data_IF_935428753329
#
_entry.id   IF_935428753329
#
_cell.length_a   1.000
_cell.length_b   1.000
_cell.length_c   1.000
_cell.angle_alpha   90.00
_cell.angle_beta   90.00
_cell.angle_gamma   90.00
#
_symmetry.space_group_name_H-M   'P 1'
#
loop_
_entity.id
_entity.type
_entity.pdbx_description
1 polymer ?
#
# COMPACT_ATOMS: atom_id res chain seq x y z
N UNK A 1 -4.42 18.99 -16.04
CA UNK A 1 -4.14 18.16 -15.27
C UNK A 1 -5.04 16.89 -15.12
N UNK A 2 -4.56 15.42 -15.27
CA UNK A 2 -5.24 14.45 -15.39
C UNK A 2 -5.83 13.73 -13.85
N UNK A 3 -6.85 13.77 -13.56
CA UNK A 3 -7.55 13.25 -12.39
C UNK A 3 -7.87 11.71 -12.26
N UNK A 4 -7.23 11.26 -10.98
CA UNK A 4 -7.30 10.03 -11.11
C UNK A 4 -8.33 9.84 -9.42
N UNK A 5 -9.04 8.32 -9.68
CA UNK A 5 -9.73 8.04 -8.43
C UNK A 5 -8.66 7.24 -7.74
N UNK A 6 -8.78 8.07 -6.67
CA UNK A 6 -7.87 6.74 -5.28
C UNK A 6 -9.02 5.98 -4.90
N UNK A 7 -9.09 4.52 -5.06
CA UNK A 7 -9.82 3.13 -4.54
C UNK A 7 -9.31 3.00 -3.26
N UNK A 8 -9.56 3.61 -2.37
CA UNK A 8 -9.43 3.51 -0.85
C UNK A 8 -10.74 3.99 0.09
N UNK A 9 -11.12 3.05 1.40
CA UNK A 9 -11.50 3.92 2.22
C UNK A 9 -11.06 4.26 3.27
N UNK A 10 -9.54 3.93 3.38
CA UNK A 10 -8.51 4.36 4.37
C UNK A 10 -7.53 5.69 4.39
N UNK A 11 -8.28 6.31 5.07
CA UNK A 11 -7.89 7.97 5.19
C UNK A 11 -6.36 8.14 5.30
N UNK A 12 -5.98 7.04 6.00
CA UNK A 12 -4.22 7.73 6.38
C UNK A 12 -3.46 6.90 4.59
N UNK A 13 -3.90 6.09 4.15
CA UNK A 13 -3.33 5.97 2.66
C UNK A 13 -3.80 7.10 1.95
N UNK A 14 -4.90 7.66 1.68
CA UNK A 14 -5.12 8.83 0.93
C UNK A 14 -4.25 10.26 1.41
N UNK A 15 -3.92 10.46 2.69
CA UNK A 15 -2.73 10.94 3.02
C UNK A 15 -1.91 11.31 2.72
N UNK A 16 -1.06 9.81 2.65
CA UNK A 16 0.28 9.77 2.23
C UNK A 16 -0.15 9.60 0.67
N UNK A 17 -0.80 8.95 -0.32
CA UNK A 17 -0.60 8.96 -1.75
C UNK A 17 -0.86 10.93 -1.80
N UNK A 18 -1.69 11.54 -1.36
CA UNK A 18 -1.32 13.06 -1.74
C UNK A 18 -0.27 13.92 -1.48
N UNK A 19 0.40 13.46 -0.05
CA UNK A 19 1.26 13.92 0.30
C UNK A 19 2.74 13.55 -0.37
N UNK A 20 2.66 12.13 -1.41
CA UNK A 20 3.74 11.86 -2.25
C UNK A 20 3.45 12.32 -3.57
N UNK A 21 2.19 12.47 -4.45
CA UNK A 21 1.69 12.49 -5.65
C UNK A 21 1.79 14.09 -5.88
N UNK A 22 1.47 14.74 -4.75
CA UNK A 22 0.89 16.46 -4.99
C UNK A 22 2.58 16.70 -5.46
N UNK A 23 3.58 16.50 -5.05
CA UNK A 23 4.61 17.52 -5.48
C UNK A 23 4.97 16.93 -6.94
N UNK A 24 4.52 15.81 -7.31
CA UNK A 24 4.71 15.24 -8.67
C UNK A 24 3.92 15.71 -9.69
N UNK A 25 2.92 16.69 -9.47
CA UNK A 25 1.78 17.12 -10.04
C UNK A 25 0.44 16.16 -10.49
N UNK A 26 0.58 15.32 -9.80
CA UNK A 26 -0.50 14.01 -10.13
C UNK A 26 -1.59 13.99 -8.81
N UNK A 27 -2.96 14.58 -9.44
CA UNK A 27 -4.02 15.13 -8.25
C UNK A 27 -5.06 13.40 -8.60
N UNK A 28 -5.33 13.11 -7.12
CA UNK A 28 -5.83 12.10 -6.46
C UNK A 28 -6.91 12.62 -6.11
N UNK A 29 -8.63 12.15 -6.56
CA UNK A 29 -9.61 12.26 -5.38
C UNK A 29 -10.42 10.99 -5.32
N UNK A 30 -10.95 10.86 -4.45
CA UNK A 30 -11.84 10.25 -3.67
C UNK A 30 -13.07 9.98 -4.59
N UNK A 31 -14.05 8.92 -4.44
CA UNK A 31 -14.90 8.59 -4.89
C UNK A 31 -16.18 7.69 -3.87
N UNK A 32 -17.32 7.82 -4.23
CA UNK A 32 -18.29 7.10 -3.27
C UNK A 32 -17.99 5.70 -4.16
N UNK A 33 -17.50 4.94 -3.55
CA UNK A 33 -17.13 3.47 -4.42
C UNK A 33 -17.63 2.23 -3.93
N UNK A 34 -17.82 1.20 -5.03
CA UNK A 34 -18.28 -0.03 -4.12
C UNK A 34 -17.61 -1.06 -3.12
N UNK A 35 -17.32 -1.52 -2.29
CA UNK A 35 -17.06 -2.60 -1.48
C UNK A 35 -16.45 -3.48 -2.61
N UNK A 36 -15.02 -3.82 -2.75
CA UNK A 36 -14.35 -5.07 -3.31
C UNK A 36 -13.92 -6.04 -2.60
N UNK A 37 -14.48 -7.63 -2.86
CA UNK A 37 -13.77 -8.39 -2.20
C UNK A 37 -12.63 -8.64 -2.51
N UNK A 38 -11.59 -8.16 -1.86
CA UNK A 38 -10.03 -8.75 -1.85
C UNK A 38 -10.10 -10.61 -2.28
N UNK A 39 -10.06 -11.13 -3.40
CA UNK A 39 -10.24 -12.54 -3.33
C UNK A 39 -8.70 -12.89 -3.97
N UNK A 40 -7.72 -11.94 -4.31
CA UNK A 40 -6.22 -12.18 -5.10
C UNK A 40 -5.68 -12.70 -4.14
N UNK A 41 -5.08 -13.78 -4.87
CA UNK A 41 -3.59 -14.59 -4.28
C UNK A 41 -2.60 -13.20 -3.94
N UNK A 42 -2.55 -12.84 -4.53
CA UNK A 42 -1.10 -11.32 -4.57
C UNK A 42 -2.13 -10.43 -4.45
N UNK A 43 -0.63 -9.66 -3.96
CA UNK A 43 -0.63 -7.81 -3.72
C UNK A 43 -1.39 -7.31 -5.06
N UNK A 44 -0.73 -7.88 -5.88
CA UNK A 44 -1.36 -7.41 -7.70
C UNK A 44 -2.65 -7.38 -8.09
N UNK A 45 -3.24 -9.11 -7.27
CA UNK A 45 -4.10 -9.55 -7.84
C UNK A 45 -5.23 -8.13 -7.29
N UNK A 46 -4.96 -8.31 -6.05
CA UNK A 46 -6.29 -6.94 -5.06
C UNK A 46 -5.84 -5.83 -5.49
N UNK A 47 -5.18 -5.15 -5.78
CA UNK A 47 -4.80 -3.93 -5.80
C UNK A 47 -5.33 -3.55 -7.77
N UNK A 48 -5.00 -4.57 -8.91
CA UNK A 48 -6.09 -4.77 -9.90
C UNK A 48 -7.51 -4.76 -9.65
N UNK A 49 -8.10 -5.54 -8.81
CA UNK A 49 -9.37 -5.71 -8.63
C UNK A 49 -10.27 -4.58 -8.23
N UNK A 50 -9.44 -3.99 -7.28
CA UNK A 50 -9.77 -2.44 -6.55
C UNK A 50 -9.71 -1.43 -7.76
N UNK A 51 -8.55 -1.13 -8.23
CA UNK A 51 -8.46 -0.39 -9.68
C UNK A 51 -9.72 -0.75 -10.78
N UNK A 52 -9.82 -1.58 -10.97
CA UNK A 52 -10.57 -1.97 -11.78
C UNK A 52 -12.07 -1.44 -11.29
N UNK A 53 -12.51 -2.17 -10.53
CA UNK A 53 -14.15 -1.64 -9.95
C UNK A 53 -13.80 0.27 -9.66
N UNK A 54 -13.25 0.78 -9.37
CA UNK A 54 -13.32 1.78 -9.33
C UNK A 54 -13.48 2.88 -10.63
N UNK A 55 -12.32 2.21 -11.57
CA UNK A 55 -12.23 3.07 -13.28
C UNK A 55 -13.70 2.30 -13.81
N UNK A 56 -14.54 1.35 -13.42
CA UNK A 56 -15.73 0.80 -14.35
C UNK A 56 -16.55 1.75 -13.75
N UNK A 57 -16.90 1.96 -12.20
CA UNK A 57 -17.65 2.66 -11.71
C UNK A 57 -17.79 3.86 -12.08
N UNK A 58 -16.60 4.60 -12.33
CA UNK A 58 -16.52 6.36 -12.43
C UNK A 58 -16.36 6.90 -14.05
N UNK A 59 -15.86 5.70 -14.93
CA UNK A 59 -15.48 6.30 -15.90
C UNK A 59 -14.38 6.91 -16.33
N UNK A 60 -13.38 7.08 -15.04
CA UNK A 60 -12.15 7.56 -14.93
C UNK A 60 -10.71 6.94 -14.55
N UNK A 61 -9.64 6.85 -14.98
CA UNK A 61 -8.46 6.79 -14.75
C UNK A 61 -8.45 6.61 -12.84
N UNK A 62 -8.35 5.23 -12.55
CA UNK A 62 -8.47 4.56 -11.18
C UNK A 62 -7.11 4.25 -10.57
N UNK A 63 -6.73 4.70 -9.77
CA UNK A 63 -5.49 3.74 -8.69
C UNK A 63 -5.88 3.49 -7.75
N UNK A 64 -5.53 1.89 -7.31
CA UNK A 64 -5.43 1.32 -6.04
C UNK A 64 -4.16 0.92 -5.63
N UNK A 65 -4.03 0.82 -4.39
CA UNK A 65 -3.25 0.36 -3.50
C UNK A 65 -3.86 -0.90 -2.83
N UNK A 66 -2.77 -2.30 -2.77
CA UNK A 66 -2.93 -3.23 -2.42
C UNK A 66 -1.80 -3.88 -1.61
N UNK A 67 -1.75 -3.78 -0.10
CA UNK A 67 -0.33 -3.77 0.63
C UNK A 67 -0.46 -4.41 2.25
N UNK A 68 0.88 -5.09 2.70
CA UNK A 68 0.67 -5.91 3.69
C UNK A 68 1.98 -6.22 4.18
N UNK A 69 2.40 -6.64 5.50
CA UNK A 69 3.07 -6.91 5.75
C UNK A 69 3.88 -8.80 5.82
N UNK A 70 5.13 -8.90 5.76
CA UNK A 70 5.53 -10.05 5.80
C UNK A 70 6.49 -10.55 6.26
N UNK A 71 6.53 -11.68 7.33
CA UNK A 71 7.16 -12.25 8.17
C UNK A 71 7.85 -12.90 7.94
N UNK A 72 9.17 -13.04 8.03
CA UNK A 72 9.97 -14.47 7.59
C UNK A 72 9.17 -15.75 8.33
N UNK A 73 9.32 -15.50 9.74
CA UNK A 73 9.46 -16.58 10.61
C UNK A 73 8.50 -17.19 10.83
N UNK A 74 6.85 -16.45 10.16
CA UNK A 74 5.39 -16.98 9.49
C UNK A 74 5.11 -17.07 8.51
N UNK A 75 6.18 -17.58 7.62
CA UNK A 75 6.36 -17.84 6.03
C UNK A 75 5.70 -16.98 5.29
N UNK A 76 5.31 -15.68 5.76
CA UNK A 76 5.35 -14.82 5.17
C UNK A 76 3.93 -14.12 5.67
N UNK A 77 3.11 -14.80 6.17
CA UNK A 77 1.91 -14.23 7.19
C UNK A 77 2.26 -12.89 7.79
N UNK A 78 1.86 -12.12 8.06
CA UNK A 78 -0.06 -11.84 7.28
C UNK A 78 -0.08 -11.86 5.63
N UNK A 79 0.86 -11.01 5.00
CA UNK A 79 0.89 -10.80 3.46
C UNK A 79 -0.65 -10.16 3.13
N UNK A 80 -1.32 -10.80 1.90
CA UNK A 80 -2.35 -10.00 1.36
C UNK A 80 -3.55 -10.12 2.62
N UNK A 81 -3.33 -10.87 3.81
CA UNK A 81 -4.37 -10.89 4.74
C UNK A 81 -4.23 -9.91 5.84
N UNK A 82 -3.01 -9.11 5.93
CA UNK A 82 -2.38 -8.10 6.57
C UNK A 82 -3.90 -7.17 7.84
N UNK A 83 -4.91 -6.73 6.95
CA UNK A 83 -5.57 -5.96 7.02
C UNK A 83 -6.53 -6.17 8.26
N UNK A 84 -7.03 -8.19 7.79
CA UNK A 84 -8.20 -8.75 8.41
C UNK A 84 -7.62 -10.07 8.80
N UNK A 85 -5.89 -10.01 9.45
CA UNK A 85 -5.34 -11.22 9.89
C UNK A 85 -5.54 -12.19 11.18
N UNK A 86 -6.07 -11.19 12.18
CA UNK A 86 -6.88 -11.13 13.39
C UNK A 86 -8.18 -11.08 13.15
N UNK A 87 -9.02 -10.66 12.40
CA UNK A 87 -10.25 -10.42 12.30
C UNK A 87 -10.34 -8.81 12.47
N UNK A 88 -11.77 -8.10 12.81
CA UNK A 88 -11.95 -6.99 12.97
C UNK A 88 -11.85 -6.83 14.60
N UNK A 89 -10.62 -6.03 14.92
CA UNK A 89 -9.82 -5.83 15.46
C UNK A 89 -9.18 -4.38 15.67
N UNK A 90 -8.87 -4.29 16.72
CA UNK A 90 -7.91 -2.66 16.18
C UNK A 90 -6.67 -2.87 16.11
N UNK A 91 -5.93 -1.83 15.62
CA UNK A 91 -4.17 -2.36 14.97
C UNK A 91 -3.28 -2.68 16.61
N UNK A 92 -4.13 -2.07 17.58
CA UNK A 92 -2.95 -2.28 18.81
C UNK A 92 -3.48 -3.91 19.58
N UNK A 93 -4.76 -4.26 19.04
CA UNK A 93 -4.74 -6.04 19.31
C UNK A 93 -4.02 -6.60 18.14
N UNK A 94 -4.04 -6.28 17.18
CA UNK A 94 -3.15 -6.82 15.66
C UNK A 94 -2.38 -6.98 16.42
N UNK A 95 -1.25 -5.82 16.73
CA UNK A 95 0.07 -5.81 17.12
C UNK A 95 0.81 -6.80 18.44
N UNK A 96 -0.27 -6.88 19.36
CA UNK A 96 0.12 -7.53 20.41
C UNK A 96 -0.24 -8.87 19.97
N UNK A 97 -1.40 -9.29 19.20
CA UNK A 97 -1.31 -11.30 18.46
C UNK A 97 -0.10 -11.10 17.39
N UNK A 98 0.41 -10.37 16.84
CA UNK A 98 1.75 -10.88 16.08
C UNK A 98 2.81 -11.02 17.42
N UNK A 99 2.91 -10.36 17.97
CA UNK A 99 4.28 -10.09 18.73
C UNK A 99 4.42 -11.27 19.98
N UNK A 100 3.21 -11.72 20.11
CA UNK A 100 2.55 -13.16 21.01
C UNK A 100 3.27 -14.61 20.32
N UNK A 101 2.61 -14.25 18.74
CA UNK A 101 3.26 -15.67 17.94
C UNK A 101 4.66 -15.30 18.27
N UNK A 102 5.10 -14.58 17.75
CA UNK A 102 6.88 -13.86 18.07
C UNK A 102 7.40 -13.63 19.02
N UNK A 103 7.04 -14.33 20.39
CA UNK A 103 7.72 -14.59 21.38
C UNK A 103 9.18 -15.19 21.57
N UNK A 104 9.04 -16.46 21.03
CA UNK A 104 9.98 -17.42 21.24
C UNK A 104 11.16 -16.80 20.27
N UNK A 105 11.01 -16.09 18.79
CA UNK A 105 11.57 -15.95 17.92
C UNK A 105 12.53 -14.99 18.40
N UNK A 106 13.67 -15.94 18.08
CA UNK A 106 15.68 -14.81 18.29
C UNK A 106 15.21 -13.67 17.07
N UNK A 107 16.08 -12.39 17.89
CA UNK A 107 15.91 -11.68 17.09
C UNK A 107 16.18 -11.10 15.69
N UNK A 108 17.73 -12.28 15.40
CA UNK A 108 17.93 -12.38 13.98
C UNK A 108 17.00 -12.77 12.80
N UNK A 109 16.46 -13.99 13.88
CA UNK A 109 14.64 -14.22 12.86
C UNK A 109 13.41 -13.70 12.98
N UNK A 110 13.64 -12.51 13.49
CA UNK A 110 12.50 -11.65 13.19
C UNK A 110 12.19 -10.54 11.52
N UNK A 111 12.74 -11.05 10.47
CA UNK A 111 13.11 -10.46 9.57
C UNK A 111 11.60 -9.93 8.77
N UNK A 112 11.30 -9.31 8.59
CA UNK A 112 10.29 -8.93 7.87
C UNK A 112 10.37 -7.93 6.76
N UNK A 113 9.20 -7.99 5.72
CA UNK A 113 9.26 -6.70 4.83
C UNK A 113 7.22 -5.72 4.96
N UNK A 114 7.76 -4.85 4.49
CA UNK A 114 6.53 -4.38 3.83
C UNK A 114 6.50 -4.21 2.65
N UNK A 115 5.24 -4.36 1.60
CA UNK A 115 5.28 -4.66 0.65
C UNK A 115 3.71 -3.56 0.00
N UNK A 116 4.19 -2.75 -0.97
CA UNK A 116 2.54 -1.75 -1.73
C UNK A 116 2.96 -2.62 -2.96
N UNK A 117 1.91 -2.65 -3.52
CA UNK A 117 1.73 -2.53 -5.02
C UNK A 117 0.80 -1.48 -5.56
N UNK A 118 1.25 -0.58 -6.14
CA UNK A 118 -0.09 0.39 -7.03
C UNK A 118 -0.43 -0.50 -8.43
N UNK A 119 -1.55 -0.48 -8.59
CA UNK A 119 -2.56 -0.21 -9.61
C UNK A 119 -3.01 0.28 -10.30
N UNK A 120 -3.01 1.02 -11.33
CA UNK A 120 -3.45 2.14 -12.29
C UNK A 120 -4.38 1.95 -13.55
N UNK A 121 -5.68 1.65 -13.58
CA UNK A 121 -6.33 0.79 -14.58
C UNK A 121 -6.76 2.21 -15.50
N UNK A 122 -6.84 2.29 -16.63
CA UNK A 122 -7.54 3.17 -17.30
C UNK A 122 -8.90 2.74 -18.05
N UNK A 123 -9.13 4.08 -17.99
CA UNK A 123 -11.01 3.19 -19.35
C UNK A 123 -11.04 3.14 -20.13
N UNK A 124 -11.59 2.12 -21.09
CA UNK A 124 -11.28 1.48 -22.19
C UNK A 124 -11.94 2.86 -23.01
N UNK A 125 -11.63 2.55 -24.63
CA UNK A 125 -11.56 3.94 -25.52
C UNK A 125 -12.89 3.28 -26.23
N UNK A 126 -13.37 2.22 -26.10
CA UNK A 126 -14.70 1.31 -26.60
C UNK A 126 -14.17 0.24 -27.73
N UNK A 127 -12.72 0.32 -28.31
CA UNK A 127 -12.13 -0.24 -29.71
C UNK A 127 -10.96 -1.50 -29.05
N UNK A 128 -10.32 -0.52 -27.89
CA UNK A 128 -9.50 -1.19 -27.29
C UNK A 128 -9.59 -1.37 -25.51
N UNK A 129 -9.06 -2.49 -24.85
CA UNK A 129 -8.97 -2.61 -23.27
C UNK A 129 -8.41 -1.49 -22.64
N UNK A 130 -8.40 -0.85 -21.67
CA UNK A 130 -7.71 0.26 -21.05
C UNK A 130 -6.93 -0.19 -20.71
N UNK A 131 -5.51 0.72 -20.72
CA UNK A 131 -4.36 0.52 -20.16
C UNK A 131 -4.39 0.36 -18.65
N UNK A 132 -3.12 -1.05 -18.57
CA UNK A 132 -2.43 -0.96 -16.54
C UNK A 132 -1.45 -0.64 -16.43
N UNK A 133 -0.80 0.10 -15.52
CA UNK A 133 -0.21 0.83 -15.36
C UNK A 133 -0.11 -0.28 -13.53
N UNK A 134 1.51 -0.84 -13.10
CA UNK A 134 1.40 -1.35 -11.88
C UNK A 134 3.09 -1.35 -11.62
N UNK A 135 3.12 -0.39 -10.19
CA UNK A 135 4.54 -0.37 -9.74
C UNK A 135 4.20 -1.38 -8.34
N UNK A 136 5.49 -1.85 -8.13
CA UNK A 136 5.61 -2.40 -6.57
C UNK A 136 6.92 -1.89 -5.80
N UNK A 137 6.77 -1.84 -4.40
CA UNK A 137 7.75 -1.11 -3.43
C UNK A 137 7.96 -1.97 -2.49
N UNK A 138 9.05 -2.12 -2.15
CA UNK A 138 8.95 -3.36 -0.40
C UNK A 138 10.51 -2.88 0.08
N UNK A 139 9.82 -2.43 1.52
CA UNK A 139 10.45 -2.65 2.59
C UNK A 139 11.11 -3.42 3.67
N UNK A 140 12.57 -3.76 3.57
CA UNK A 140 13.06 -4.85 4.62
C UNK A 140 13.40 -4.06 5.65
N UNK A 141 12.83 -4.97 6.43
CA UNK A 141 13.22 -4.60 8.02
C UNK A 141 12.81 -5.69 9.12
N UNK A 142 12.68 -5.39 10.35
CA UNK A 142 12.23 -6.78 11.12
C UNK A 142 11.26 -6.13 12.08
N UNK A 143 10.75 -7.22 12.73
CA UNK A 143 9.31 -6.84 14.06
C UNK A 143 10.34 -6.65 15.12
N UNK A 144 9.77 -5.71 16.14
CA UNK A 144 10.48 -4.99 17.00
C UNK A 144 9.66 -6.08 18.29
N UNK A 145 10.31 -5.81 19.98
CA UNK A 145 10.19 -6.65 20.65
C UNK A 145 8.91 -6.04 20.98
N UNK A 146 8.56 -4.84 20.88
CA UNK A 146 8.00 -3.95 21.64
C UNK A 146 7.07 -2.95 20.57
N UNK A 147 5.88 -2.41 20.91
CA UNK A 147 5.47 -1.07 20.20
C UNK A 147 6.79 -0.20 21.06
N UNK A 148 6.97 1.04 19.69
CA UNK A 148 7.09 1.94 19.59
C UNK A 148 6.39 3.40 18.53
N UNK A 149 6.64 4.50 19.46
CA UNK A 149 5.81 5.56 18.37
C UNK A 149 4.27 5.17 18.21
N UNK A 150 3.81 6.69 18.04
CA UNK A 150 2.47 6.91 18.20
C UNK A 150 1.81 6.94 17.17
N UNK A 151 2.98 7.68 15.76
CA UNK A 151 2.36 7.53 14.36
C UNK A 151 2.28 6.52 13.46
N UNK A 152 1.11 7.05 12.15
CA UNK A 152 1.30 5.92 11.31
C UNK A 152 -0.08 5.11 11.47
N UNK A 153 -0.39 4.08 11.22
CA UNK A 153 -1.31 3.24 11.35
C UNK A 153 -0.88 1.39 11.19
N UNK A 154 -1.66 0.85 11.37
CA UNK A 154 -1.79 -1.04 10.78
C UNK A 154 -0.39 -1.41 12.36
N UNK A 155 0.78 -1.66 11.46
CA UNK A 155 1.90 -2.63 11.67
C UNK A 155 3.00 -1.48 12.16
N UNK A 156 3.05 -0.09 11.60
CA UNK A 156 4.17 0.42 12.09
C UNK A 156 4.63 0.85 13.63
N UNK A 157 3.86 0.66 14.28
CA UNK A 157 4.39 1.00 15.60
C UNK A 157 5.96 -0.42 15.91
N UNK A 158 5.13 -1.33 15.36
CA UNK A 158 6.04 -2.74 15.28
C UNK A 158 7.12 -3.42 14.44
N UNK A 159 6.76 -2.46 13.34
CA UNK A 159 7.99 -2.76 12.21
C UNK A 159 8.99 -1.63 12.29
N UNK A 160 10.32 -1.94 12.42
CA UNK A 160 11.66 -1.79 12.20
C UNK A 160 12.13 -1.51 10.87
N UNK A 161 12.81 -0.08 10.84
CA UNK A 161 13.40 -0.11 9.45
C UNK A 161 14.49 1.25 9.43
N UNK A 162 15.39 0.09 9.75
CA UNK A 162 16.42 0.81 10.52
C UNK A 162 16.63 0.59 11.74
N UNK A 163 16.53 1.69 12.99
CA UNK A 163 16.94 1.87 14.37
C UNK A 163 15.29 2.29 14.80
N UNK A 164 14.63 2.99 13.66
CA UNK A 164 13.45 3.15 14.42
C UNK A 164 12.24 2.40 13.73
N UNK A 165 11.09 2.61 14.38
CA UNK A 165 9.99 1.70 13.69
C UNK A 165 9.25 3.05 13.20
N UNK A 166 8.33 2.80 12.21
CA UNK A 166 7.93 3.77 10.84
C UNK A 166 6.76 4.99 11.92
N UNK A 167 6.48 4.20 13.02
CA UNK A 167 5.46 5.06 14.14
C UNK A 167 5.91 6.19 14.99
N UNK A 168 7.86 5.64 14.74
CA UNK A 168 9.12 6.70 14.87
C UNK A 168 9.23 7.81 14.58
N UNK A 169 9.10 8.05 13.12
CA UNK A 169 9.27 8.48 11.72
C UNK A 169 8.16 9.60 12.12
N UNK A 170 8.40 10.73 11.50
CA UNK A 170 7.88 11.84 10.70
C UNK A 170 7.18 11.31 9.57
N UNK A 171 6.09 12.18 8.70
CA UNK A 171 5.36 11.26 7.75
C UNK A 171 6.55 11.33 6.51
N UNK A 172 7.55 12.23 6.48
CA UNK A 172 8.27 12.81 5.38
C UNK A 172 9.94 11.54 5.11
N UNK A 173 10.00 11.18 6.50
CA UNK A 173 10.87 10.10 6.62
C UNK A 173 10.55 8.79 6.27
N UNK A 174 9.12 8.67 6.62
CA UNK A 174 8.57 7.61 6.14
C UNK A 174 8.22 6.89 5.13
N UNK A 175 7.41 8.37 3.71
CA UNK A 175 7.70 8.65 2.79
C UNK A 175 9.22 8.14 1.94
N UNK A 176 10.28 8.65 2.50
CA UNK A 176 11.36 8.83 1.84
C UNK A 176 11.98 7.13 2.12
N UNK A 177 11.61 6.23 3.23
CA UNK A 177 12.12 4.80 2.78
C UNK A 177 10.79 3.33 2.82
N UNK A 178 9.72 3.89 2.97
CA UNK A 178 8.58 3.05 2.66
C UNK A 178 8.40 2.40 1.64
N UNK A 179 7.89 1.42 1.87
CA UNK A 179 7.52 0.54 0.96
C UNK A 179 6.59 1.03 -0.78
N UNK A 180 5.74 1.93 0.42
CA UNK A 180 4.44 2.85 -0.29
C UNK A 180 5.37 4.08 -1.20
N UNK A 181 5.82 4.68 -0.27
CA UNK A 181 6.97 5.46 -0.80
C UNK A 181 7.57 5.09 -2.70
N UNK A 182 8.58 4.10 -2.11
CA UNK A 182 8.95 2.99 -3.34
C UNK A 182 7.88 2.90 -4.23
N UNK A 183 6.87 2.37 -4.39
CA UNK A 183 5.76 1.93 -5.28
C UNK A 183 5.45 3.12 -5.79
N UNK A 184 4.74 4.27 -5.09
CA UNK A 184 4.57 5.44 -5.80
C UNK A 184 5.24 6.21 -6.69
N UNK A 185 6.46 5.98 -6.48
CA UNK A 185 8.14 7.00 -7.02
C UNK A 185 8.09 6.01 -8.50
N UNK A 186 8.16 5.00 -8.37
CA UNK A 186 8.12 3.92 -9.15
C UNK A 186 6.73 3.97 -10.36
N UNK A 187 5.58 3.89 -9.86
CA UNK A 187 4.53 4.41 -10.09
C UNK A 187 4.24 5.75 -11.62
N UNK A 188 5.17 6.98 -10.37
CA UNK A 188 5.20 8.23 -11.41
C UNK A 188 6.12 8.04 -12.96
N UNK A 189 7.01 7.41 -12.39
CA UNK A 189 8.04 7.41 -13.90
C UNK A 189 7.23 6.49 -14.40
N UNK A 190 6.69 5.80 -14.10
CA UNK A 190 5.73 4.56 -15.67
C UNK A 190 4.20 5.87 -16.20
N UNK A 191 4.38 6.22 -15.04
CA UNK A 191 3.12 7.49 -15.75
C UNK A 191 3.76 8.48 -16.35
N UNK A 192 4.38 9.01 -16.42
CA UNK A 192 4.83 9.90 -17.04
C UNK A 192 5.90 9.04 -18.35
N UNK A 193 5.90 8.27 -18.64
CA UNK A 193 6.08 7.70 -19.59
C UNK A 193 5.51 7.61 -20.44
N UNK A 194 3.87 6.68 -19.34
CA UNK A 194 2.68 6.60 -20.58
C UNK A 194 2.34 7.95 -21.02
N UNK A 195 2.05 8.92 -20.39
CA UNK A 195 1.65 10.52 -20.71
C UNK A 195 2.54 10.68 -21.96
N UNK A 196 3.79 10.67 -21.66
CA UNK A 196 4.39 11.21 -22.98
C UNK A 196 4.45 10.05 -24.31
N UNK A 197 3.92 8.82 -24.19
CA UNK A 197 3.97 8.00 -25.42
C UNK A 197 2.38 8.20 -26.08
N UNK A 198 1.68 8.80 -25.09
CA UNK A 198 -0.08 8.45 -25.74
C UNK A 198 -0.35 10.14 -25.61
N UNK A 199 0.84 11.01 -25.82
CA UNK A 199 0.21 12.73 -25.96
C UNK A 199 -0.36 12.72 -24.91
N UNK A 200 -0.50 12.82 -24.12
CA UNK A 200 -2.50 13.52 -22.91
C UNK A 200 -1.05 14.32 -21.94
#
# INVERSE_FOLDING_TARGET
MQKFILATHNAHKVEEFSRILAPLGVEVCTADLPEVDETGATFEENAYLKAASACEATGLPAIADDSGLCVHALNGEPGVHSARWAGEVSDKVRNRLLLERLKEVPEADRLAKFVSVICCVFPSDGERPGDILTARGECEGAIAFAPAGEDGFGYDPIFLCGEKTYAEMTGAEKDAVSHRGRALRRFCAQLEQYQKTHQI
#
